data_IF_798123876307
#
_entry.id   IF_798123876307
#
_cell.length_a   1.000
_cell.length_b   1.000
_cell.length_c   1.000
_cell.angle_alpha   90.00
_cell.angle_beta   90.00
_cell.angle_gamma   90.00
#
_symmetry.space_group_name_H-M   'P 1'
#
loop_
_entity.id
_entity.type
_entity.pdbx_description
1 polymer ?
#
# COMPACT_ATOMS: atom_id res chain seq x y z
N UNK A 1 11.40 -62.11 9.74
CA UNK A 1 12.87 -61.08 10.00
C UNK A 1 11.50 -60.00 9.38
N UNK A 2 11.42 -58.76 10.16
CA UNK A 2 10.31 -58.26 9.81
C UNK A 2 11.12 -56.62 9.84
N UNK A 3 10.91 -56.65 8.58
CA UNK A 3 11.47 -55.39 8.16
C UNK A 3 10.39 -54.20 8.24
N UNK A 4 10.78 -53.72 9.54
CA UNK A 4 9.59 -52.57 9.92
C UNK A 4 10.19 -51.18 9.14
N UNK A 5 9.94 -51.52 7.45
CA UNK A 5 10.42 -50.09 6.30
C UNK A 5 9.40 -49.10 7.24
N UNK A 6 9.78 -48.32 8.07
CA UNK A 6 9.58 -47.38 8.57
C UNK A 6 9.33 -45.96 7.30
N UNK A 7 8.70 -46.36 6.45
CA UNK A 7 8.40 -44.78 5.88
C UNK A 7 7.63 -44.01 6.51
N UNK A 8 9.10 -43.11 7.27
CA UNK A 8 8.79 -41.65 7.65
C UNK A 8 8.05 -40.89 6.44
N UNK A 9 6.95 -40.97 6.70
CA UNK A 9 6.22 -39.83 5.64
C UNK A 9 6.46 -38.46 6.05
N UNK A 10 7.86 -37.76 5.34
CA UNK A 10 8.92 -36.89 5.99
C UNK A 10 7.77 -35.67 5.12
N UNK A 11 6.01 -35.15 6.21
CA UNK A 11 5.57 -34.37 5.13
C UNK A 11 6.38 -33.17 5.52
N UNK A 12 6.77 -32.96 4.46
CA UNK A 12 7.59 -31.10 3.65
C UNK A 12 6.67 -30.00 4.24
N UNK A 13 6.19 -29.58 5.59
CA UNK A 13 5.31 -28.67 5.40
C UNK A 13 5.91 -27.37 4.82
N UNK A 14 5.31 -27.11 3.33
CA UNK A 14 5.99 -26.15 2.56
C UNK A 14 5.33 -24.99 3.19
N UNK A 15 5.88 -24.58 4.02
CA UNK A 15 5.50 -22.82 4.68
C UNK A 15 6.00 -22.40 3.48
N UNK A 16 4.60 -22.20 2.42
CA UNK A 16 4.33 -21.16 1.97
C UNK A 16 4.61 -19.36 2.18
N UNK A 17 5.47 -19.17 2.67
CA UNK A 17 5.73 -18.05 3.10
C UNK A 17 5.45 -16.72 1.83
N UNK A 18 4.10 -16.57 2.21
CA UNK A 18 3.39 -15.16 1.10
C UNK A 18 4.31 -13.95 1.42
N UNK A 19 5.07 -13.65 0.00
CA UNK A 19 5.84 -12.48 0.09
C UNK A 19 5.47 -11.41 0.16
N UNK A 20 5.89 -10.71 1.28
CA UNK A 20 5.33 -9.17 1.73
C UNK A 20 5.79 -8.42 1.21
N UNK A 21 5.74 -7.32 0.86
CA UNK A 21 6.27 -5.84 -0.25
C UNK A 21 5.66 -5.05 0.98
N UNK A 22 6.58 -4.38 0.74
CA UNK A 22 6.59 -3.09 1.90
C UNK A 22 6.31 -1.44 0.93
N UNK A 23 5.00 -1.52 1.19
CA UNK A 23 5.22 -0.23 0.37
C UNK A 23 5.80 1.15 0.66
N UNK A 24 5.92 2.28 0.02
CA UNK A 24 6.56 3.39 0.20
C UNK A 24 5.71 4.67 0.54
N UNK A 25 6.26 5.31 1.76
CA UNK A 25 4.71 6.80 1.97
C UNK A 25 5.95 7.67 1.87
N UNK A 26 5.72 8.67 1.22
CA UNK A 26 6.44 10.08 1.45
C UNK A 26 6.71 10.56 2.79
N UNK A 27 5.30 9.88 3.24
CA UNK A 27 5.15 10.53 5.07
C UNK A 27 4.02 10.13 5.46
N UNK A 28 4.19 10.06 6.52
CA UNK A 28 3.30 9.32 7.80
C UNK A 28 2.32 9.78 8.60
N UNK A 29 2.52 11.38 8.66
CA UNK A 29 1.34 11.86 8.93
C UNK A 29 1.05 13.29 8.08
N UNK A 30 -0.13 13.72 8.11
CA UNK A 30 -0.18 14.95 7.19
C UNK A 30 -1.77 15.80 7.60
N UNK A 31 -1.29 17.05 7.27
CA UNK A 31 -2.90 17.81 8.01
C UNK A 31 -4.45 17.40 6.77
N UNK A 32 -5.04 17.76 6.92
CA UNK A 32 -7.01 17.14 6.74
C UNK A 32 -6.49 17.81 5.72
N UNK A 33 -6.91 16.65 4.26
CA UNK A 33 -6.90 17.44 2.85
C UNK A 33 -5.34 17.53 1.95
N UNK A 34 -4.38 16.77 2.82
CA UNK A 34 -3.14 16.92 2.43
C UNK A 34 -2.71 15.54 1.37
N UNK A 35 -2.06 15.53 0.54
CA UNK A 35 -1.87 14.14 0.03
C UNK A 35 -0.69 13.71 0.53
N UNK A 36 -0.69 12.07 0.04
CA UNK A 36 0.18 11.40 0.83
C UNK A 36 0.41 10.69 -0.64
N UNK A 37 1.59 10.30 -1.02
CA UNK A 37 2.27 9.72 -1.95
C UNK A 37 2.43 7.94 -1.70
N UNK A 38 1.90 7.08 -1.91
CA UNK A 38 1.76 5.67 -1.82
C UNK A 38 2.72 4.75 -3.03
N UNK A 39 3.88 4.04 -2.92
CA UNK A 39 4.15 3.49 -4.08
C UNK A 39 4.58 1.85 -3.70
N UNK A 40 4.08 1.47 -4.43
CA UNK A 40 4.69 -0.40 -4.30
C UNK A 40 5.51 -0.57 -5.59
N UNK A 41 6.51 -1.10 -5.77
CA UNK A 41 7.76 -1.91 -6.68
C UNK A 41 7.30 -2.85 -6.57
N UNK A 42 7.61 -4.05 -7.75
CA UNK A 42 6.87 -5.39 -8.30
C UNK A 42 8.37 -5.54 -9.40
N UNK A 43 9.14 -6.24 -9.18
CA UNK A 43 10.20 -6.80 -10.24
C UNK A 43 9.45 -7.76 -10.91
N UNK A 44 9.83 -7.86 -12.16
CA UNK A 44 9.66 -8.62 -13.02
C UNK A 44 10.45 -8.81 -14.00
N UNK A 45 10.10 -10.24 -14.65
CA UNK A 45 11.19 -10.56 -15.97
C UNK A 45 10.08 -10.69 -16.96
N UNK A 46 10.55 -10.47 -18.36
CA UNK A 46 9.65 -10.75 -19.36
C UNK A 46 9.23 -12.36 -19.23
N UNK A 47 7.93 -12.38 -20.19
CA UNK A 47 7.31 -13.56 -19.45
C UNK A 47 6.23 -13.42 -18.12
N UNK A 48 6.77 -12.63 -17.40
CA UNK A 48 5.79 -12.80 -16.00
C UNK A 48 4.67 -11.87 -16.58
N UNK A 49 3.78 -12.75 -15.82
CA UNK A 49 2.20 -12.22 -15.72
C UNK A 49 1.81 -11.71 -14.17
N UNK A 50 1.69 -10.52 -14.54
CA UNK A 50 1.20 -9.27 -12.81
C UNK A 50 0.17 -8.97 -12.91
N UNK A 51 -0.68 -9.10 -12.13
CA UNK A 51 -2.28 -8.56 -11.95
C UNK A 51 -2.17 -7.66 -10.77
N UNK A 52 -2.31 -6.11 -11.01
CA UNK A 52 -2.78 -5.72 -9.69
C UNK A 52 -4.03 -5.53 -9.22
N UNK A 53 -4.44 -5.50 -8.14
CA UNK A 53 -5.95 -5.20 -7.68
C UNK A 53 -6.67 -4.02 -8.56
N UNK A 54 -7.92 -4.06 -8.60
CA UNK A 54 -8.54 -2.94 -9.26
C UNK A 54 -8.72 -1.99 -7.96
N UNK A 55 -8.28 -0.59 -8.10
CA UNK A 55 -8.36 0.60 -7.02
C UNK A 55 -9.77 1.01 -7.40
N UNK A 56 -10.11 1.55 -6.15
CA UNK A 56 -11.63 2.31 -6.20
C UNK A 56 -11.12 3.75 -5.80
N UNK A 57 -12.32 4.68 -5.72
CA UNK A 57 -11.99 5.63 -5.08
C UNK A 57 -11.42 5.84 -3.52
N UNK A 58 -11.94 5.26 -2.87
CA UNK A 58 -11.61 4.83 -1.75
C UNK A 58 -11.00 3.70 -1.48
N UNK A 59 -10.16 3.75 -0.32
CA UNK A 59 -9.26 2.56 -0.12
C UNK A 59 -10.14 1.76 1.35
N UNK A 60 -10.67 3.22 2.17
CA UNK A 60 -11.40 2.65 3.22
C UNK A 60 -12.45 3.71 3.43
N UNK A 61 -13.22 4.00 4.46
CA UNK A 61 -13.89 5.30 4.48
C UNK A 61 -13.31 6.30 4.68
N UNK A 62 -12.49 6.44 5.16
CA UNK A 62 -11.46 7.58 5.08
C UNK A 62 -10.21 8.00 4.73
N UNK A 63 -9.89 6.75 3.97
CA UNK A 63 -8.76 7.26 2.84
C UNK A 63 -9.06 7.55 1.41
N UNK A 64 -9.61 8.37 0.64
CA UNK A 64 -9.54 8.98 -0.68
C UNK A 64 -8.51 8.60 -1.48
N UNK A 65 -8.81 7.97 -2.75
CA UNK A 65 -7.78 8.05 -4.06
C UNK A 65 -7.83 9.09 -4.78
N UNK A 66 -7.02 10.35 -4.49
CA UNK A 66 -6.90 11.31 -6.13
C UNK A 66 -6.67 10.52 -7.20
N UNK A 67 -5.57 9.94 -7.12
CA UNK A 67 -4.84 9.73 -8.23
C UNK A 67 -4.47 8.30 -8.31
N UNK A 68 -4.36 7.51 -9.41
CA UNK A 68 -3.58 5.79 -9.57
C UNK A 68 -3.14 6.19 -11.01
N UNK A 69 -1.62 5.42 -10.35
CA UNK A 69 -0.84 5.01 -11.46
C UNK A 69 0.14 3.62 -11.88
N UNK A 70 0.21 2.95 -12.86
CA UNK A 70 1.14 1.85 -12.93
C UNK A 70 2.00 2.82 -14.15
N UNK A 71 3.28 2.59 -13.44
CA UNK A 71 4.62 2.76 -14.31
C UNK A 71 5.41 1.45 -14.45
N UNK A 72 6.18 1.14 -15.86
CA UNK A 72 7.33 0.46 -15.83
C UNK A 72 8.77 0.79 -15.60
N UNK A 73 9.12 0.66 -15.20
CA UNK A 73 10.90 1.49 -15.22
C UNK A 73 11.71 0.25 -15.54
N UNK A 74 12.16 0.89 -16.08
CA UNK A 74 13.81 -0.16 -16.56
C UNK A 74 15.09 0.30 -16.25
N UNK A 75 15.61 -0.55 -15.36
CA UNK A 75 17.21 0.28 -14.82
C UNK A 75 18.09 -0.84 -15.04
N UNK A 76 19.16 -0.70 -15.67
CA UNK A 76 20.56 -1.91 -15.90
C UNK A 76 20.10 -3.43 -15.55
N UNK A 77 18.80 -3.73 -16.88
CA UNK A 77 18.46 -4.90 -17.18
C UNK A 77 17.27 -5.53 -16.07
N UNK A 78 17.39 -4.36 -14.89
CA UNK A 78 15.75 -4.76 -14.11
C UNK A 78 14.87 -4.02 -14.39
N UNK A 79 13.80 -5.12 -14.62
CA UNK A 79 12.48 -4.24 -14.77
C UNK A 79 11.40 -4.27 -13.45
N UNK A 80 10.82 -3.29 -13.39
CA UNK A 80 9.64 -3.15 -12.27
C UNK A 80 8.74 -2.08 -12.72
N UNK A 81 7.61 -2.97 -12.18
CA UNK A 81 6.16 -2.00 -11.96
C UNK A 81 6.41 -1.21 -10.84
N UNK A 82 5.36 -0.25 -11.27
CA UNK A 82 5.45 0.73 -10.01
C UNK A 82 3.96 1.31 -9.90
N UNK A 83 3.38 0.88 -8.88
CA UNK A 83 1.55 0.94 -8.44
C UNK A 83 1.87 2.53 -8.23
N UNK A 84 1.46 3.73 -8.30
CA UNK A 84 1.89 5.30 -7.09
C UNK A 84 0.16 5.20 -7.13
N UNK A 85 -0.34 5.49 -5.92
CA UNK A 85 -1.56 5.76 -5.78
C UNK A 85 -1.22 7.66 -4.66
N UNK A 86 -1.68 8.48 -4.86
CA UNK A 86 -2.19 9.45 -4.82
C UNK A 86 -3.25 9.54 -3.57
N UNK A 87 -2.93 9.75 -1.84
CA UNK A 87 -4.14 9.38 -0.90
C UNK A 87 -4.42 10.57 -0.13
N UNK A 88 -5.56 10.57 0.33
CA UNK A 88 -6.03 12.13 0.95
C UNK A 88 -6.93 11.46 2.18
N UNK A 89 -7.06 12.30 3.33
CA UNK A 89 -8.22 12.46 4.49
C UNK A 89 -8.60 13.27 4.58
N UNK A 90 -10.53 13.08 5.08
CA UNK A 90 -10.79 14.54 5.14
C UNK A 90 -11.35 14.41 7.25
N UNK A 91 -10.65 13.39 7.92
CA UNK A 91 -11.06 13.10 8.95
C UNK A 91 -9.79 13.23 9.50
N UNK A 92 -9.76 13.19 11.04
CA UNK A 92 -8.56 13.75 11.62
C UNK A 92 -8.52 12.03 12.47
N UNK A 93 -7.28 11.46 12.56
CA UNK A 93 -7.23 10.24 13.48
C UNK A 93 -5.72 9.78 12.58
N UNK A 94 -5.77 8.32 13.35
CA UNK A 94 -4.76 7.41 13.09
C UNK A 94 -5.65 6.26 12.29
N UNK A 95 -5.25 5.79 11.16
CA UNK A 95 -6.04 4.98 10.07
C UNK A 95 -4.95 4.35 9.61
N UNK A 96 -5.30 2.92 8.81
CA UNK A 96 -4.78 1.80 7.75
C UNK A 96 -4.71 1.91 6.82
N UNK A 97 -3.96 1.85 6.14
CA UNK A 97 -3.78 1.68 4.40
C UNK A 97 -3.60 0.22 4.55
N UNK A 98 -4.71 -0.43 3.71
CA UNK A 98 -4.86 -1.96 3.80
C UNK A 98 -3.85 -2.54 2.82
N UNK A 99 -4.06 -3.79 3.46
CA UNK A 99 -3.11 -4.27 2.54
C UNK A 99 -3.62 -4.77 1.25
N UNK A 100 -3.09 -5.11 -0.19
CA UNK A 100 -3.24 -5.22 -1.53
C UNK A 100 -2.50 -6.99 -1.58
N UNK A 101 -3.20 -7.58 -2.50
CA UNK A 101 -3.26 -8.88 -3.19
C UNK A 101 -2.56 -8.40 -4.37
N UNK A 102 -1.73 -8.19 -4.98
CA UNK A 102 -0.72 -8.63 -6.22
C UNK A 102 -0.23 -9.70 -6.66
N UNK A 103 -1.05 -10.37 -7.43
CA UNK A 103 -0.71 -12.10 -8.04
C UNK A 103 0.58 -11.44 -9.39
N UNK A 104 1.80 -12.53 -9.19
CA UNK A 104 2.46 -12.75 -9.62
C UNK A 104 2.55 -14.16 -9.96
N UNK A 105 2.42 -14.23 -10.96
CA UNK A 105 2.36 -15.85 -12.06
C UNK A 105 1.63 -16.77 -11.09
N UNK A 106 0.32 -16.61 -10.86
CA UNK A 106 -0.44 -16.75 -9.79
C UNK A 106 -0.17 -17.29 -8.20
N UNK A 107 0.69 -16.35 -8.00
CA UNK A 107 1.29 -16.20 -6.75
C UNK A 107 0.78 -14.76 -6.23
N UNK A 108 0.36 -14.88 -4.73
CA UNK A 108 -0.18 -14.29 -4.38
C UNK A 108 1.35 -13.11 -3.58
N UNK A 109 1.38 -11.83 -3.68
CA UNK A 109 2.28 -10.94 -3.18
C UNK A 109 1.18 -10.00 -2.62
N UNK A 110 1.85 -10.14 -0.94
CA UNK A 110 0.60 -9.08 -0.36
C UNK A 110 1.55 -7.74 -0.03
N UNK A 111 0.92 -6.68 -0.25
CA UNK A 111 1.59 -5.71 0.70
C UNK A 111 1.19 -5.09 2.19
N UNK A 112 2.34 -4.79 3.04
CA UNK A 112 1.96 -4.88 4.34
C UNK A 112 1.16 -3.74 4.60
N UNK A 113 0.31 -3.93 5.42
CA UNK A 113 -0.96 -2.73 5.53
C UNK A 113 -0.09 -1.37 6.72
N UNK A 114 0.12 -0.71 6.44
CA UNK A 114 0.73 0.71 7.09
C UNK A 114 -0.41 1.28 7.32
N UNK A 115 0.20 2.25 8.61
CA UNK A 115 -0.48 3.68 9.25
C UNK A 115 -0.42 5.20 9.11
N UNK A 116 -1.07 5.52 9.24
CA UNK A 116 -1.02 6.94 8.57
C UNK A 116 -1.38 7.69 9.52
N UNK A 117 -1.37 9.34 10.06
CA UNK A 117 -1.79 10.03 11.00
C UNK A 117 -2.71 11.00 10.25
N UNK A 118 -3.50 11.40 10.28
CA UNK A 118 -4.16 13.05 9.85
C UNK A 118 -4.64 13.70 10.74
N UNK A 119 -3.80 14.80 10.80
CA UNK A 119 -4.15 16.16 12.06
C UNK A 119 -5.22 17.11 11.69
N UNK A 120 -5.84 17.30 12.17
CA UNK A 120 -6.67 18.40 12.29
C UNK A 120 -6.02 19.61 11.92
N UNK A 121 -6.33 20.51 11.18
CA UNK A 121 -5.67 22.10 10.78
C UNK A 121 -6.21 22.64 12.49
N UNK A 122 -4.98 23.15 12.86
CA UNK A 122 -5.11 24.11 13.53
C UNK A 122 -5.53 25.13 13.79
N UNK A 123 -6.63 25.36 13.60
CA UNK A 123 -7.58 27.05 13.45
C UNK A 123 -6.68 27.68 14.67
N UNK A 124 -5.47 28.16 14.89
CA UNK A 124 -5.10 29.35 15.56
C UNK A 124 -6.09 30.44 15.36
N UNK A 125 -6.60 29.99 16.95
CA UNK A 125 -8.14 30.77 16.52
C UNK A 125 -7.59 32.53 17.46
N UNK A 126 -6.05 33.03 18.07
CA UNK A 126 -5.49 34.67 17.89
C UNK A 126 -5.23 34.77 16.71
N UNK A 127 -5.28 34.17 15.46
CA UNK A 127 -5.18 34.26 14.00
C UNK A 127 -6.12 35.11 13.18
N UNK A 128 -7.04 34.55 14.07
CA UNK A 128 -8.66 34.41 13.39
C UNK A 128 -9.63 36.06 13.73
N UNK A 129 -8.44 36.82 13.08
CA UNK A 129 -9.04 38.45 13.10
C UNK A 129 -10.05 38.11 12.08
N UNK A 130 -11.07 37.76 12.59
CA UNK A 130 -12.45 38.10 11.42
C UNK A 130 -12.94 39.48 11.40
N UNK A 131 -11.98 40.17 10.34
CA UNK A 131 -12.50 41.62 9.99
C UNK A 131 -13.90 41.78 9.39
N UNK A 132 -14.05 42.55 10.44
CA UNK A 132 -15.17 42.78 10.34
C UNK A 132 -15.69 42.98 8.70
N UNK A 133 -16.80 42.76 8.10
CA UNK A 133 -16.78 42.98 6.66
C UNK A 133 -18.15 44.65 7.53
N UNK A 134 -16.95 45.65 6.50
CA UNK A 134 -16.78 47.16 6.78
C UNK A 134 -18.08 46.99 5.78
N UNK A 135 -19.34 47.82 6.19
CA UNK A 135 -20.58 47.84 4.89
C UNK A 135 -20.23 48.90 4.06
#
# INVERSE_FOLDING_TARGET
MKNLLLLGSFFILQFSFAQEIVPKLDRTTIKIGEPIKYEVKVKYKEGDKIVFPTISDSLNYHIEVLNHRLDTVKTDGKSEIVQQLELTGYDAGKFHIPAFIIQKNGKDLTTKQLEIEIQDIAVDTTKNVIFPIKP
#
